data_IF_065382580224
#
_entry.id   IF_065382580224
#
_cell.length_a   1.000
_cell.length_b   1.000
_cell.length_c   1.000
_cell.angle_alpha   90.00
_cell.angle_beta   90.00
_cell.angle_gamma   90.00
#
_symmetry.space_group_name_H-M   'P 1'
#
loop_
_entity.id
_entity.type
_entity.pdbx_description
1 polymer ?
#
# COMPACT_ATOMS: atom_id res chain seq x y z
N UNK A 1 14.47 29.17 16.44
CA UNK A 1 13.97 27.77 16.55
C UNK A 1 15.59 27.00 16.61
N UNK A 2 15.72 26.44 17.54
CA UNK A 2 16.96 25.17 18.11
C UNK A 2 16.59 23.91 17.02
N UNK A 3 17.42 23.61 15.95
CA UNK A 3 17.31 22.33 15.36
C UNK A 3 17.48 21.43 15.69
N UNK A 4 16.51 19.82 16.15
CA UNK A 4 17.04 19.06 17.04
C UNK A 4 17.67 17.72 15.92
N UNK A 5 18.73 17.53 16.33
CA UNK A 5 19.86 16.81 15.51
C UNK A 5 19.02 14.91 15.97
N UNK A 6 19.21 14.36 15.08
CA UNK A 6 18.89 13.05 15.05
C UNK A 6 19.48 12.13 14.04
N UNK A 7 19.86 10.51 14.84
CA UNK A 7 20.39 9.70 13.68
C UNK A 7 19.83 9.36 12.87
N UNK A 8 18.78 9.47 12.66
CA UNK A 8 17.61 9.11 11.32
C UNK A 8 16.42 9.92 11.76
N UNK A 9 16.10 10.34 10.31
CA UNK A 9 14.23 10.84 10.00
C UNK A 9 13.53 9.70 9.50
N UNK A 10 12.54 9.26 9.55
CA UNK A 10 11.62 8.44 9.40
C UNK A 10 10.17 8.94 8.96
N UNK A 11 9.97 9.06 7.64
CA UNK A 11 8.93 9.26 7.22
C UNK A 11 7.41 8.81 6.53
N UNK A 12 6.61 8.26 7.44
CA UNK A 12 5.34 7.85 7.78
C UNK A 12 5.23 6.57 8.43
N UNK A 13 3.79 6.03 9.20
CA UNK A 13 3.91 5.34 10.14
C UNK A 13 2.93 4.10 9.65
N UNK A 14 3.26 3.61 8.52
CA UNK A 14 2.26 2.74 7.81
C UNK A 14 3.60 1.42 7.90
N UNK A 15 2.85 0.20 7.04
CA UNK A 15 3.78 -1.05 7.25
C UNK A 15 5.38 -1.01 7.05
N UNK A 16 5.92 -0.21 6.09
CA UNK A 16 7.17 0.11 5.25
C UNK A 16 8.12 0.75 6.84
N UNK A 17 7.03 1.94 7.43
CA UNK A 17 8.10 2.64 8.14
C UNK A 17 8.15 2.15 9.63
N UNK A 18 7.49 1.32 10.06
CA UNK A 18 7.15 0.80 11.40
C UNK A 18 8.47 -0.63 10.82
N UNK A 19 8.54 -1.14 9.89
CA UNK A 19 9.75 -1.77 9.83
C UNK A 19 10.88 -1.26 9.31
N UNK A 20 10.67 0.04 8.80
CA UNK A 20 12.72 0.47 9.09
C UNK A 20 12.76 0.86 10.50
N UNK A 21 11.88 1.38 11.28
CA UNK A 21 12.11 1.46 12.56
C UNK A 21 12.41 0.71 13.37
N UNK A 22 11.66 -0.62 13.27
CA UNK A 22 12.43 -1.80 14.00
C UNK A 22 13.88 -2.41 13.46
N UNK A 23 14.48 -1.65 12.73
CA UNK A 23 15.40 -2.18 11.37
C UNK A 23 16.67 -1.39 11.98
N UNK A 24 16.60 -0.34 12.19
CA UNK A 24 16.94 0.65 12.47
C UNK A 24 17.31 0.79 14.24
N UNK A 25 16.19 0.36 15.08
CA UNK A 25 16.47 0.41 16.29
C UNK A 25 17.24 -1.46 16.74
N UNK A 26 17.37 -2.39 15.67
CA UNK A 26 18.47 -3.15 16.01
C UNK A 26 19.70 -2.80 15.71
N UNK A 27 19.90 -1.22 14.70
CA UNK A 27 21.39 -1.09 14.54
C UNK A 27 21.84 -0.03 15.97
N UNK A 28 20.93 0.40 17.35
CA UNK A 28 21.71 0.94 18.12
C UNK A 28 22.27 1.99 17.67
N UNK A 29 21.97 2.89 17.12
CA UNK A 29 22.23 3.97 15.97
C UNK A 29 22.72 5.38 17.36
N UNK A 30 23.57 6.10 17.31
CA UNK A 30 24.31 7.12 17.94
C UNK A 30 23.48 8.33 17.81
N UNK A 31 22.06 8.35 19.01
CA UNK A 31 21.23 9.16 19.09
C UNK A 31 20.01 8.67 18.93
N UNK A 32 18.85 9.55 18.55
CA UNK A 32 17.39 9.13 18.51
C UNK A 32 17.10 9.24 17.17
N UNK A 33 16.33 8.42 16.57
CA UNK A 33 15.23 8.46 15.79
C UNK A 33 14.36 8.84 15.57
N UNK A 34 14.57 10.16 14.80
CA UNK A 34 12.59 10.87 14.87
C UNK A 34 11.96 9.50 14.03
N UNK A 35 10.51 9.58 14.60
CA UNK A 35 9.99 9.27 13.52
C UNK A 35 8.61 9.98 13.41
N UNK A 36 8.11 9.85 11.72
CA UNK A 36 7.14 11.35 11.69
C UNK A 36 6.05 10.39 11.10
N UNK A 37 4.68 10.77 11.39
CA UNK A 37 3.67 10.70 10.81
C UNK A 37 2.44 11.54 11.32
N UNK A 38 1.01 11.63 10.45
CA UNK A 38 0.50 12.63 10.61
C UNK A 38 -0.60 11.86 11.73
N UNK A 39 -0.51 10.34 12.46
CA UNK A 39 -1.24 10.28 12.62
C UNK A 39 -0.81 8.63 13.73
N UNK A 40 0.17 8.05 13.23
CA UNK A 40 0.20 7.20 14.29
C UNK A 40 -0.72 5.33 14.15
N UNK A 41 -1.48 5.73 12.96
CA UNK A 41 -2.24 4.62 12.95
C UNK A 41 -2.00 3.58 12.08
N UNK A 42 -0.48 3.48 11.46
CA UNK A 42 -0.70 2.09 10.63
C UNK A 42 -0.78 2.18 9.19
N UNK A 43 -1.20 3.72 8.74
CA UNK A 43 -1.00 4.21 7.47
C UNK A 43 -2.74 3.66 6.57
N UNK A 44 -2.35 3.55 5.31
CA UNK A 44 -3.34 3.37 4.70
C UNK A 44 -4.28 1.94 4.96
N UNK A 45 -3.66 0.64 5.32
CA UNK A 45 -4.21 -0.52 5.75
C UNK A 45 -4.98 -0.30 7.12
N UNK A 46 -4.71 0.29 8.30
CA UNK A 46 -5.79 0.15 9.05
C UNK A 46 -7.00 1.70 9.11
N UNK A 47 -6.60 2.52 8.42
CA UNK A 47 -7.32 3.49 8.00
C UNK A 47 -8.80 3.16 6.78
N UNK A 48 -7.91 2.11 5.51
CA UNK A 48 -9.32 2.11 4.36
C UNK A 48 -9.42 0.73 4.69
N UNK A 49 -8.42 -0.39 5.53
CA UNK A 49 -8.29 -2.02 4.29
C UNK A 49 -8.96 -3.06 5.59
N UNK A 50 -9.34 -2.18 6.70
CA UNK A 50 -9.61 -3.29 7.62
C UNK A 50 -10.10 -4.47 7.20
N UNK A 51 -11.73 -4.20 6.80
CA UNK A 51 -12.29 -4.73 6.32
C UNK A 51 -12.13 -5.96 4.99
N UNK A 52 -11.46 -5.49 4.50
CA UNK A 52 -10.43 -6.57 2.86
C UNK A 52 -9.69 -7.54 3.77
N UNK A 53 -10.10 -8.78 2.79
CA UNK A 53 -9.35 -10.19 3.02
C UNK A 53 -8.16 -10.07 2.20
N UNK A 54 -7.13 -10.67 2.89
CA UNK A 54 -5.86 -10.46 3.09
C UNK A 54 -5.49 -11.90 1.91
N UNK A 55 -4.58 -11.07 1.09
CA UNK A 55 -3.65 -11.90 0.26
C UNK A 55 -2.65 -12.50 0.71
N UNK A 56 -2.32 -12.37 1.99
CA UNK A 56 -1.01 -12.58 3.22
C UNK A 56 -1.71 -13.53 3.91
N UNK A 57 -0.84 -14.82 3.79
CA UNK A 57 -0.89 -16.12 4.98
C UNK A 57 -0.24 -15.57 6.35
N UNK A 58 -1.56 -15.48 7.00
CA UNK A 58 -1.52 -15.26 8.72
C UNK A 58 -0.37 -15.23 9.33
N UNK A 59 0.95 -16.57 9.02
CA UNK A 59 2.25 -16.73 9.41
C UNK A 59 3.64 -15.77 8.87
N UNK A 60 3.41 -15.54 7.86
CA UNK A 60 3.40 -13.90 7.11
C UNK A 60 3.34 -12.59 8.24
N UNK A 61 2.54 -12.44 8.73
CA UNK A 61 1.76 -11.32 9.40
C UNK A 61 2.73 -11.52 11.16
N UNK A 62 3.01 -12.79 11.19
CA UNK A 62 3.33 -13.20 12.59
C UNK A 62 5.00 -13.40 12.51
N UNK A 63 6.08 -13.62 10.96
CA UNK A 63 6.65 -13.50 11.19
C UNK A 63 7.27 -11.60 10.66
N UNK A 64 6.49 -10.99 10.24
CA UNK A 64 6.79 -9.63 9.89
C UNK A 64 7.04 -9.51 11.82
N UNK A 65 5.81 -9.56 12.46
CA UNK A 65 5.85 -8.63 13.94
C UNK A 65 7.08 -9.02 14.60
N UNK A 66 7.50 -10.23 14.62
CA UNK A 66 8.43 -10.75 15.37
C UNK A 66 9.94 -11.11 14.70
N UNK A 67 9.96 -10.18 13.93
CA UNK A 67 11.73 -10.05 12.58
C UNK A 67 12.89 -9.49 13.27
N UNK A 68 11.91 -8.73 14.39
CA UNK A 68 13.31 -7.53 14.88
C UNK A 68 13.04 -7.34 16.50
N UNK A 69 14.23 -7.09 17.15
CA UNK A 69 14.20 -6.97 18.65
C UNK A 69 13.56 -6.62 19.39
N UNK A 70 13.34 -4.72 18.78
CA UNK A 70 12.48 -3.89 19.63
C UNK A 70 11.15 -4.72 18.92
N UNK A 71 10.31 -5.21 18.20
CA UNK A 71 8.87 -5.73 18.49
C UNK A 71 8.77 -7.11 19.20
N UNK A 72 9.18 -7.59 18.87
CA UNK A 72 9.92 -8.61 19.88
C UNK A 72 9.71 -8.34 21.53
N UNK A 73 10.38 -7.39 21.73
CA UNK A 73 9.96 -6.63 23.25
C UNK A 73 8.74 -6.20 23.78
N UNK A 74 8.53 -5.28 22.41
CA UNK A 74 6.75 -4.49 22.93
C UNK A 74 6.07 -5.43 22.75
N UNK A 75 6.11 -6.97 22.09
CA UNK A 75 4.91 -8.30 22.14
C UNK A 75 5.05 -8.82 23.32
N UNK A 76 6.64 -8.95 24.16
CA UNK A 76 6.66 -9.11 25.55
C UNK A 76 5.91 -8.76 26.49
N UNK A 77 6.24 -7.07 26.68
CA UNK A 77 5.88 -6.49 27.72
C UNK A 77 4.28 -6.16 27.19
N UNK A 78 3.63 -6.18 26.59
CA UNK A 78 1.82 -6.27 26.35
C UNK A 78 1.03 -7.39 27.11
N UNK A 79 0.47 -6.49 27.62
CA UNK A 79 -0.17 -7.89 28.82
C UNK A 79 -1.30 -8.36 27.77
N UNK A 80 -1.78 -9.38 28.13
CA UNK A 80 -2.73 -9.93 27.55
C UNK A 80 -4.37 -9.46 28.30
N UNK A 81 -5.18 -9.65 27.12
CA UNK A 81 -5.49 -9.74 25.89
C UNK A 81 -4.90 -8.74 24.84
N UNK A 82 -4.27 -9.24 23.87
CA UNK A 82 -3.49 -8.43 22.85
C UNK A 82 -3.53 -8.90 21.40
N UNK A 83 -3.66 -7.82 20.18
CA UNK A 83 -3.49 -8.22 19.06
C UNK A 83 -2.50 -9.10 18.68
N UNK A 84 -1.55 -9.57 19.65
CA UNK A 84 -0.74 -10.56 19.13
C UNK A 84 -1.09 -12.09 19.14
N UNK A 85 -1.60 -11.52 20.75
CA UNK A 85 -2.08 -13.55 20.89
C UNK A 85 -3.31 -13.48 19.97
N UNK A 86 -4.30 -12.61 19.55
CA UNK A 86 -5.34 -12.94 18.62
C UNK A 86 -4.55 -13.64 17.79
N UNK A 87 -3.75 -13.01 16.79
CA UNK A 87 -3.28 -13.06 15.07
C UNK A 87 -2.24 -14.62 15.74
N UNK A 88 -2.04 -14.77 16.78
CA UNK A 88 -1.17 -16.11 17.08
C UNK A 88 -2.55 -17.09 16.88
N UNK A 89 -3.85 -17.07 17.10
CA UNK A 89 -4.67 -18.09 17.41
C UNK A 89 -5.15 -18.41 16.11
N UNK A 90 -5.13 -18.04 14.89
CA UNK A 90 -5.07 -17.23 13.83
C UNK A 90 -4.54 -19.17 12.78
N UNK A 91 -5.64 -19.77 12.01
CA UNK A 91 -5.07 -20.83 11.10
C UNK A 91 -3.41 -19.89 10.14
N UNK A 92 -2.24 -20.34 10.61
CA UNK A 92 -1.15 -19.78 9.85
C UNK A 92 -0.89 -20.30 8.50
N UNK A 93 -1.84 -20.93 8.05
CA UNK A 93 -1.40 -21.79 6.78
C UNK A 93 -2.93 -20.75 5.92
N UNK A 94 -4.45 -20.15 6.16
CA UNK A 94 -5.00 -19.49 5.72
C UNK A 94 -4.55 -17.69 5.53
N UNK A 95 -5.25 -17.27 4.78
CA UNK A 95 -5.64 -15.78 4.71
C UNK A 95 -6.45 -15.52 5.89
N UNK A 96 -6.12 -14.09 6.41
CA UNK A 96 -7.59 -13.37 7.05
C UNK A 96 -7.98 -11.93 6.79
N UNK A 97 -8.87 -11.67 7.53
CA UNK A 97 -9.38 -9.84 7.20
C UNK A 97 -8.04 -9.36 7.37
N UNK A 98 -7.40 -8.08 6.88
CA UNK A 98 -6.38 -6.97 7.30
C UNK A 98 -6.49 -6.48 8.78
N UNK A 99 -7.51 -6.21 9.48
CA UNK A 99 -7.82 -5.38 10.48
C UNK A 99 -7.22 -6.73 11.95
N UNK A 100 -6.60 -7.79 11.35
CA UNK A 100 -5.76 -8.10 12.01
C UNK A 100 -4.48 -7.91 12.14
N UNK A 101 -3.99 -7.63 10.92
CA UNK A 101 -2.61 -6.93 10.78
C UNK A 101 -2.52 -5.82 11.43
N UNK A 102 -3.73 -4.92 10.97
CA UNK A 102 -3.79 -3.52 11.01
C UNK A 102 -3.46 -3.30 12.72
N UNK A 103 -4.75 -4.10 13.60
CA UNK A 103 -4.36 -4.19 15.08
C UNK A 103 -2.97 -4.43 15.50
N UNK A 104 -2.47 -5.28 15.13
CA UNK A 104 -0.88 -6.11 16.02
C UNK A 104 -0.06 -4.97 15.19
N UNK A 105 -0.16 -3.85 13.97
CA UNK A 105 1.23 -2.90 13.28
C UNK A 105 0.50 -1.64 14.51
N UNK A 106 -0.95 -1.21 14.89
CA UNK A 106 -0.72 -0.49 15.86
C UNK A 106 -0.66 -0.78 17.53
N UNK A 107 -0.37 -2.20 18.02
CA UNK A 107 0.35 -2.38 18.82
C UNK A 107 1.29 -2.05 18.86
N UNK A 108 2.18 -2.90 17.68
CA UNK A 108 3.80 -2.04 17.76
C UNK A 108 4.19 -0.70 17.78
N UNK A 109 3.16 0.12 16.72
CA UNK A 109 3.66 1.48 16.58
C UNK A 109 3.25 1.90 18.52
N UNK A 110 2.03 1.67 18.93
CA UNK A 110 2.12 2.22 20.16
C UNK A 110 3.09 1.48 21.20
N UNK A 111 3.56 0.70 21.03
CA UNK A 111 4.72 0.09 22.27
C UNK A 111 6.21 1.19 21.52
N UNK A 112 6.67 0.75 20.28
CA UNK A 112 7.67 1.81 19.78
C UNK A 112 7.72 3.34 20.06
N UNK A 113 6.81 4.33 19.96
CA UNK A 113 6.79 5.22 19.97
C UNK A 113 7.37 5.95 22.04
N UNK A 114 6.93 4.94 22.71
CA UNK A 114 7.68 4.96 24.03
C UNK A 114 8.79 4.48 24.11
N UNK A 115 9.61 4.02 22.91
CA UNK A 115 11.26 3.90 23.35
C UNK A 115 11.87 5.29 23.35
N UNK A 116 12.56 5.23 24.45
CA UNK A 116 13.35 6.46 24.76
C UNK A 116 14.36 7.06 23.22
N UNK A 117 14.75 6.00 22.30
CA UNK A 117 15.55 5.83 21.28
C UNK A 117 14.62 6.67 20.38
N UNK A 118 13.12 6.82 20.16
CA UNK A 118 12.38 7.33 19.43
C UNK A 118 11.95 8.67 19.15
N UNK A 119 11.94 8.99 18.74
CA UNK A 119 11.47 10.95 18.80
C UNK A 119 10.28 10.68 18.10
N UNK A 120 9.08 10.30 18.51
CA UNK A 120 7.71 10.62 17.59
C UNK A 120 7.71 12.28 17.46
N UNK A 121 6.92 12.16 16.30
CA UNK A 121 6.39 13.68 15.76
C UNK A 121 5.41 13.40 14.86
N UNK A 122 4.45 13.87 15.10
CA UNK A 122 3.04 14.29 14.48
C UNK A 122 2.60 15.14 13.82
N UNK A 123 3.13 14.76 12.42
CA UNK A 123 3.17 15.82 11.63
C UNK A 123 3.14 15.27 10.09
N UNK A 124 3.43 16.03 8.76
CA UNK A 124 3.94 15.47 7.41
C UNK A 124 5.06 16.54 7.08
N UNK A 125 6.01 15.64 6.50
CA UNK A 125 7.50 16.60 6.16
C UNK A 125 7.33 17.39 4.54
N UNK A 126 6.92 18.39 4.68
CA UNK A 126 6.71 19.49 3.35
C UNK A 126 8.20 19.82 2.71
N UNK A 127 9.13 19.99 3.43
CA UNK A 127 10.45 20.28 2.04
C UNK A 127 11.77 19.11 3.12
N UNK A 128 12.77 18.74 2.47
CA UNK A 128 14.03 18.49 3.24
C UNK A 128 15.08 18.88 2.64
N UNK A 129 15.84 19.32 3.05
CA UNK A 129 17.11 20.35 2.15
C UNK A 129 18.51 19.85 2.60
N UNK A 130 19.25 19.01 1.58
CA UNK A 130 20.73 19.02 1.95
C UNK A 130 21.78 20.11 1.68
N UNK A 131 22.46 19.81 2.79
CA UNK A 131 23.89 20.52 2.51
C UNK A 131 25.10 19.88 2.41
N UNK A 132 26.06 20.95 1.76
CA UNK A 132 27.28 20.42 1.59
C UNK A 132 28.20 19.48 2.77
N UNK A 133 27.78 19.61 4.03
CA UNK A 133 27.86 18.69 4.73
C UNK A 133 27.82 17.06 4.90
N UNK A 134 26.44 16.86 3.70
CA UNK A 134 26.10 15.76 3.59
C UNK A 134 24.26 15.54 4.63
N UNK A 135 24.28 16.42 5.52
CA UNK A 135 23.05 16.19 6.29
C UNK A 135 21.95 17.24 5.80
N UNK A 136 20.50 16.45 6.09
CA UNK A 136 19.41 16.90 5.29
C UNK A 136 18.98 17.60 6.54
N UNK A 137 18.22 18.51 6.03
CA UNK A 137 17.55 19.53 7.42
C UNK A 137 15.87 18.91 7.07
N UNK A 138 15.27 18.62 7.35
CA UNK A 138 13.79 18.28 7.39
C UNK A 138 13.01 19.39 7.76
N UNK A 139 11.91 19.65 7.38
CA UNK A 139 10.71 20.51 8.15
C UNK A 139 9.28 19.53 7.96
N UNK A 140 9.07 19.79 9.29
CA UNK A 140 7.94 19.07 9.52
C UNK A 140 7.20 20.05 9.88
N UNK A 141 5.62 20.14 9.16
CA UNK A 141 4.31 20.59 9.45
C UNK A 141 3.36 20.23 10.08
N UNK A 142 3.10 20.84 11.51
CA UNK A 142 2.27 20.26 12.37
C UNK A 142 0.56 20.45 11.94
N UNK A 143 -0.18 19.68 12.58
CA UNK A 143 -1.61 19.58 12.21
C UNK A 143 -2.13 20.61 12.63
N UNK A 144 -2.56 21.09 12.02
CA UNK A 144 -3.17 22.47 12.20
C UNK A 144 -2.32 23.58 13.30
N UNK A 145 -1.34 23.87 12.89
CA UNK A 145 -0.78 24.68 13.49
C UNK A 145 0.23 25.80 12.20
N UNK A 146 0.73 26.73 12.55
CA UNK A 146 1.62 27.47 11.32
C UNK A 146 3.29 26.98 12.02
N UNK A 147 3.51 26.61 13.03
CA UNK A 147 4.78 26.11 13.92
C UNK A 147 5.81 24.95 12.63
N UNK A 148 6.33 25.35 12.26
CA UNK A 148 7.73 24.33 11.69
C UNK A 148 8.24 23.68 12.68
N UNK A 149 8.66 22.19 12.21
CA UNK A 149 10.05 21.51 13.78
C UNK A 149 10.67 21.35 12.27
N UNK A 150 11.87 21.24 12.79
CA UNK A 150 13.74 21.61 12.25
C UNK A 150 14.23 20.46 12.62
N UNK A 151 14.60 19.31 11.75
CA UNK A 151 15.36 18.35 12.35
C UNK A 151 16.72 18.14 11.55
N UNK A 152 17.53 18.02 12.06
CA UNK A 152 18.93 17.41 10.95
C UNK A 152 19.48 15.91 11.47
N UNK A 153 19.62 15.42 10.55
CA UNK A 153 19.92 14.40 9.58
C UNK A 153 20.81 13.46 9.08
N UNK A 154 21.61 12.87 9.59
CA UNK A 154 22.55 12.01 8.08
C UNK A 154 21.51 11.49 7.25
N UNK A 155 20.54 10.71 7.38
CA UNK A 155 19.84 9.73 7.00
C UNK A 155 18.14 10.47 6.75
N UNK A 156 17.68 10.26 5.64
CA UNK A 156 15.86 10.90 5.50
C UNK A 156 15.70 9.08 4.65
N UNK A 157 14.95 8.43 5.18
CA UNK A 157 13.81 7.51 4.69
C UNK A 157 12.83 7.76 4.51
N UNK A 158 12.02 7.61 3.34
CA UNK A 158 11.03 8.19 2.63
C UNK A 158 9.58 6.80 2.72
N UNK A 159 9.09 6.07 3.54
CA UNK A 159 7.61 5.71 3.62
C UNK A 159 6.69 6.31 3.15
N UNK A 160 6.43 6.91 2.30
CA UNK A 160 5.65 7.85 2.15
C UNK A 160 4.14 6.85 1.90
N UNK A 161 3.79 5.80 1.03
CA UNK A 161 2.57 5.17 0.89
C UNK A 161 1.82 5.52 -0.71
N UNK A 162 1.37 5.18 -0.87
CA UNK A 162 0.57 5.74 -1.90
C UNK A 162 -1.08 5.47 -2.03
N UNK A 163 -1.96 6.07 -2.81
CA UNK A 163 -3.20 6.26 -3.18
C UNK A 163 -3.54 5.28 -4.44
N UNK A 164 -4.69 4.39 -4.43
CA UNK A 164 -5.17 3.96 -5.67
C UNK A 164 -5.31 4.77 -7.12
N UNK A 165 -4.83 4.37 -8.04
CA UNK A 165 -4.37 5.28 -9.49
C UNK A 165 -5.83 5.66 -9.95
N UNK A 166 -5.72 6.89 -10.57
CA UNK A 166 -6.70 7.49 -10.62
C UNK A 166 -6.92 8.33 -12.06
N UNK A 167 -7.09 7.47 -12.90
CA UNK A 167 -6.95 8.20 -14.36
C UNK A 167 -8.23 9.18 -15.02
N UNK A 168 -7.92 9.78 -16.15
CA UNK A 168 -8.55 10.70 -16.53
C UNK A 168 -9.35 9.45 -17.68
N UNK A 169 -10.88 9.43 -17.62
CA UNK A 169 -11.82 8.80 -18.41
C UNK A 169 -12.08 9.30 -20.02
N UNK A 170 -11.25 8.07 -20.97
CA UNK A 170 -10.99 8.35 -22.55
C UNK A 170 -12.20 8.75 -23.26
N UNK A 171 -13.59 8.84 -22.25
CA UNK A 171 -14.66 9.13 -23.11
C UNK A 171 -15.04 10.71 -22.46
N UNK A 172 -15.32 11.82 -24.00
CA UNK A 172 -16.12 12.76 -23.06
C UNK A 172 -17.61 13.25 -22.97
N UNK A 173 -18.14 13.79 -22.06
CA UNK A 173 -19.35 14.00 -22.10
C UNK A 173 -20.17 12.90 -21.16
N UNK A 174 -19.49 12.30 -20.24
CA UNK A 174 -19.87 11.51 -18.73
C UNK A 174 -20.32 12.22 -18.11
N UNK A 175 -21.04 13.60 -18.02
CA UNK A 175 -21.53 14.02 -17.14
C UNK A 175 -22.11 13.63 -15.63
N UNK A 176 -22.49 12.94 -15.81
CA UNK A 176 -23.58 12.06 -15.12
C UNK A 176 -22.88 10.81 -14.26
N UNK A 177 -21.30 10.35 -14.97
CA UNK A 177 -20.65 9.42 -14.20
C UNK A 177 -19.88 9.53 -13.19
N UNK A 178 -20.39 9.00 -12.29
CA UNK A 178 -19.75 9.32 -11.02
C UNK A 178 -18.67 8.35 -10.26
N UNK A 179 -17.23 8.79 -10.39
CA UNK A 179 -16.11 8.16 -9.40
C UNK A 179 -16.69 7.67 -8.20
N UNK A 180 -16.86 6.38 -8.35
CA UNK A 180 -16.48 5.80 -6.69
C UNK A 180 -15.05 5.28 -6.47
N UNK A 181 -14.71 5.64 -5.51
CA UNK A 181 -13.39 5.40 -4.37
C UNK A 181 -13.14 3.67 -5.09
N UNK A 182 -11.68 3.45 -5.03
CA UNK A 182 -11.48 2.17 -5.08
C UNK A 182 -11.62 1.82 -2.93
N UNK A 183 -11.46 2.72 -2.34
CA UNK A 183 -10.93 2.07 -0.69
C UNK A 183 -12.69 2.10 -0.66
N UNK A 184 -13.63 3.17 -0.95
CA UNK A 184 -14.76 2.95 -0.39
C UNK A 184 -15.60 1.48 -1.02
N UNK A 185 -14.94 0.90 -1.79
CA UNK A 185 -15.72 -0.04 -2.65
C UNK A 185 -15.07 -1.47 -1.98
N UNK A 186 -13.55 -1.18 -1.66
CA UNK A 186 -13.26 -2.11 -0.57
C UNK A 186 -13.75 -2.23 0.54
N UNK A 187 -14.60 -1.65 1.39
CA UNK A 187 -14.94 -1.24 2.60
C UNK A 187 -16.69 -1.68 2.64
N UNK A 188 -17.45 -2.32 2.59
CA UNK A 188 -18.59 -2.74 2.68
C UNK A 188 -19.45 -1.98 3.19
N UNK A 189 -19.33 -1.99 4.75
CA UNK A 189 -19.85 -1.04 5.96
C UNK A 189 -19.70 0.21 5.60
N UNK A 190 -18.96 0.81 4.38
CA UNK A 190 -19.44 2.33 3.51
C UNK A 190 -19.90 1.82 2.63
N UNK A 191 -19.58 1.21 1.62
CA UNK A 191 -19.85 1.10 0.12
C UNK A 191 -21.58 0.85 0.43
N UNK A 192 -22.48 0.16 1.33
CA UNK A 192 -23.88 -0.35 1.13
C UNK A 192 -24.55 0.92 1.28
N UNK A 193 -24.22 2.27 1.85
CA UNK A 193 -24.91 3.38 1.85
C UNK A 193 -24.18 4.48 0.45
N UNK A 194 -23.06 4.23 0.03
CA UNK A 194 -23.09 5.38 -0.66
C UNK A 194 -23.75 4.66 -2.41
N UNK A 195 -23.96 3.58 -2.36
CA UNK A 195 -25.15 3.37 -3.54
C UNK A 195 -26.08 3.42 -3.62
N UNK A 196 -26.57 4.07 -4.10
CA UNK A 196 -28.66 4.31 -3.99
C UNK A 196 -29.48 2.71 -4.59
N UNK A 197 -30.23 2.86 -3.48
CA UNK A 197 -30.93 1.61 -3.42
C UNK A 197 -32.23 1.71 -3.69
N UNK A 198 -32.64 3.07 -4.30
CA UNK A 198 -34.28 3.03 -4.87
C UNK A 198 -34.29 3.50 -6.13
N UNK A 199 -33.04 2.89 -6.85
CA UNK A 199 -32.99 3.23 -8.21
C UNK A 199 -31.96 2.05 -9.01
N UNK A 200 -32.30 1.78 -9.98
CA UNK A 200 -31.15 1.14 -10.83
C UNK A 200 -29.62 1.61 -10.73
N UNK A 201 -28.84 1.19 -10.64
CA UNK A 201 -27.42 1.14 -10.52
C UNK A 201 -26.75 0.41 -11.21
N UNK A 202 -26.17 0.95 -11.96
CA UNK A 202 -24.89 0.58 -13.04
C UNK A 202 -23.15 0.69 -12.74
N UNK A 203 -22.60 0.30 -12.03
CA UNK A 203 -21.14 0.14 -11.90
C UNK A 203 -20.16 -0.10 -13.14
N UNK A 204 -19.62 0.42 -13.70
CA UNK A 204 -18.45 0.08 -14.52
C UNK A 204 -17.22 -0.11 -13.11
N UNK A 205 -16.76 -1.41 -13.20
CA UNK A 205 -15.50 -1.78 -12.69
C UNK A 205 -14.07 -1.48 -13.58
N UNK A 206 -13.20 -1.18 -14.02
CA UNK A 206 -11.82 -1.59 -14.19
C UNK A 206 -10.79 -1.81 -14.09
N UNK A 207 -10.43 -3.09 -14.64
CA UNK A 207 -9.25 -4.10 -13.77
C UNK A 207 -9.76 -5.18 -13.21
N UNK A 208 -8.35 -5.88 -13.88
CA UNK A 208 -8.58 -7.53 -13.24
C UNK A 208 -7.45 -8.45 -12.04
N UNK A 209 -7.36 -7.18 -11.45
CA UNK A 209 -6.14 -7.20 -10.27
C UNK A 209 -6.56 -7.86 -9.15
N UNK A 210 -6.41 -8.04 -8.32
CA UNK A 210 -6.30 -8.71 -6.54
C UNK A 210 -7.57 -7.48 -5.87
N UNK A 211 -7.80 -6.52 -5.97
CA UNK A 211 -8.35 -5.19 -5.63
C UNK A 211 -9.45 -5.29 -6.95
N UNK A 212 -9.61 -5.44 -8.27
CA UNK A 212 -10.56 -5.38 -8.74
C UNK A 212 -11.72 -6.61 -8.33
N UNK A 213 -10.96 -7.97 -8.18
CA UNK A 213 -11.66 -9.05 -8.04
C UNK A 213 -12.65 -8.50 -7.01
N UNK A 214 -11.99 -8.15 -6.10
CA UNK A 214 -12.77 -7.88 -4.33
C UNK A 214 -13.79 -6.53 -4.34
N UNK A 215 -13.32 -5.88 -5.21
CA UNK A 215 -14.36 -4.45 -5.97
C UNK A 215 -15.57 -5.33 -6.74
N UNK A 216 -15.36 -6.41 -7.26
CA UNK A 216 -16.57 -7.17 -7.87
C UNK A 216 -17.32 -7.89 -6.99
N UNK A 217 -16.41 -8.77 -5.95
CA UNK A 217 -17.06 -9.64 -4.73
C UNK A 217 -18.41 -8.70 -3.98
N UNK A 218 -17.58 -7.68 -3.31
CA UNK A 218 -18.34 -6.61 -2.81
C UNK A 218 -19.95 -6.29 -3.32
N UNK A 219 -19.45 -5.73 -4.29
CA UNK A 219 -20.84 -5.18 -5.67
C UNK A 219 -21.93 -6.24 -6.09
N UNK A 220 -21.37 -7.36 -6.12
CA UNK A 220 -22.05 -8.68 -6.22
C UNK A 220 -22.66 -9.07 -4.99
N UNK A 221 -22.34 -8.86 -3.68
CA UNK A 221 -22.68 -9.23 -2.16
C UNK A 221 -23.86 -8.05 -2.02
N UNK A 222 -23.56 -6.82 -2.66
CA UNK A 222 -24.24 -5.93 -2.40
C UNK A 222 -25.29 -6.51 -3.42
N UNK A 223 -25.48 -6.49 -4.76
CA UNK A 223 -26.50 -6.92 -5.66
C UNK A 223 -27.53 -8.17 -5.13
N UNK A 224 -27.11 -8.76 -4.48
CA UNK A 224 -27.70 -10.43 -4.23
C UNK A 224 -28.33 -9.71 -2.65
N UNK A 225 -27.85 -8.91 -2.47
CA UNK A 225 -29.16 -8.73 -0.53
C UNK A 225 -29.90 -7.46 -0.58
N UNK A 226 -29.00 -6.65 -0.88
CA UNK A 226 -29.47 -4.91 -0.24
C UNK A 226 -29.86 -3.84 -1.76
N UNK A 227 -28.72 -4.43 -2.75
CA UNK A 227 -29.52 -3.30 -4.03
C UNK A 227 -29.49 -4.42 -5.27
N UNK A 228 -31.02 -5.10 -5.47
CA UNK A 228 -31.06 -6.20 -6.03
C UNK A 228 -31.50 -5.35 -7.53
N UNK A 229 -31.45 -4.16 -7.84
CA UNK A 229 -31.52 -3.75 -9.03
C UNK A 229 -29.99 -3.14 -9.85
N UNK A 230 -28.85 -3.06 -8.78
CA UNK A 230 -27.61 -2.92 -9.10
C UNK A 230 -27.59 -4.16 -10.07
N UNK A 231 -26.49 -3.63 -11.39
CA UNK A 231 -25.29 -4.37 -12.19
C UNK A 231 -24.19 -3.53 -12.35
N UNK A 232 -23.19 -4.56 -12.48
CA UNK A 232 -21.96 -4.38 -13.01
C UNK A 232 -21.28 -4.88 -14.08
N UNK A 233 -20.84 -3.41 -15.04
CA UNK A 233 -20.28 -3.96 -16.13
C UNK A 233 -18.75 -3.79 -16.10
N UNK A 234 -18.04 -5.02 -16.39
CA UNK A 234 -16.67 -5.49 -15.80
C UNK A 234 -15.59 -5.47 -16.97
N UNK A 235 -14.84 -4.40 -16.88
CA UNK A 235 -13.64 -4.40 -18.42
C UNK A 235 -12.09 -4.67 -18.01
N UNK A 236 -12.34 -5.76 -18.79
CA UNK A 236 -10.73 -6.20 -18.54
C UNK A 236 -10.00 -6.29 -19.84
N UNK A 237 -8.81 -6.40 -19.88
CA UNK A 237 -7.84 -6.50 -20.41
C UNK A 237 -6.95 -7.68 -21.26
N UNK A 238 -6.83 -8.61 -20.33
CA UNK A 238 -6.34 -10.04 -20.36
C UNK A 238 -7.52 -10.53 -19.40
N UNK A 239 -7.17 -12.30 -19.44
CA UNK A 239 -7.51 -13.33 -18.80
C UNK A 239 -7.38 -13.06 -17.05
N UNK A 240 -7.99 -13.76 -16.16
CA UNK A 240 -7.54 -13.42 -15.50
C UNK A 240 -6.41 -13.94 -14.98
N UNK A 241 -5.32 -14.05 -13.68
CA UNK A 241 -3.88 -14.31 -13.76
C UNK A 241 -3.94 -14.83 -11.77
N UNK A 242 -3.65 -16.37 -12.03
CA UNK A 242 -3.46 -16.75 -10.42
C UNK A 242 -1.92 -16.94 -10.01
N UNK A 243 -1.89 -16.72 -8.88
CA UNK A 243 -0.83 -17.11 -8.26
C UNK A 243 -0.18 -18.70 -8.04
N UNK A 244 0.72 -19.34 -8.47
CA UNK A 244 0.81 -20.82 -8.22
C UNK A 244 2.12 -21.15 -7.42
N UNK A 245 1.75 -21.93 -6.77
CA UNK A 245 2.87 -22.09 -5.49
C UNK A 245 3.80 -23.36 -6.13
N UNK A 246 5.17 -22.75 -6.53
CA UNK A 246 6.22 -23.69 -6.54
C UNK A 246 6.74 -24.09 -5.45
N UNK A 247 7.89 -24.92 -5.75
CA UNK A 247 8.93 -25.48 -4.71
C UNK A 247 9.71 -24.32 -4.51
N UNK A 248 9.45 -23.23 -2.90
CA UNK A 248 10.16 -22.73 -2.23
C UNK A 248 10.03 -21.41 -2.97
N UNK A 249 8.86 -21.10 -4.01
CA UNK A 249 8.36 -19.61 -4.39
C UNK A 249 7.06 -19.77 -4.83
N UNK A 250 6.48 -18.65 -5.27
CA UNK A 250 5.05 -18.37 -5.91
C UNK A 250 5.54 -18.03 -7.36
N UNK A 251 4.65 -18.34 -8.62
CA UNK A 251 4.45 -17.58 -9.53
C UNK A 251 3.77 -16.16 -9.40
N UNK A 252 3.98 -15.17 -9.92
CA UNK A 252 3.06 -14.25 -10.10
C UNK A 252 2.26 -13.76 -8.64
N UNK A 253 3.76 -13.98 -7.47
CA UNK A 253 3.82 -13.51 -6.53
C UNK A 253 2.67 -12.05 -5.61
N UNK A 254 3.38 -11.36 -6.49
CA UNK A 254 2.83 -9.67 -6.77
C UNK A 254 1.71 -9.26 -7.26
N UNK A 255 1.50 -10.09 -8.16
CA UNK A 255 0.22 -9.94 -9.60
C UNK A 255 -0.75 -11.24 -9.91
N UNK A 256 -0.57 -11.96 -9.65
CA UNK A 256 -1.35 -13.29 -8.91
C UNK A 256 -2.88 -13.26 -8.05
N UNK A 257 -4.04 -13.80 -8.65
CA UNK A 257 -5.09 -13.74 -7.63
C UNK A 257 -4.58 -15.00 -6.10
N UNK A 258 -5.26 -14.41 -5.18
CA UNK A 258 -4.84 -15.71 -4.27
C UNK A 258 -5.86 -15.40 -2.95
N UNK A 259 -6.06 -16.29 -2.39
CA UNK A 259 -6.95 -16.31 -1.43
C UNK A 259 -8.65 -16.00 -1.65
N UNK A 260 -9.39 -15.87 -1.10
CA UNK A 260 -11.02 -15.64 -1.14
C UNK A 260 -11.06 -14.88 -2.67
N UNK A 261 -10.28 -13.98 -2.79
CA UNK A 261 -9.99 -13.09 -4.46
C UNK A 261 -10.51 -14.67 -5.75
N UNK A 262 -9.16 -15.46 -5.11
CA UNK A 262 -9.15 -16.64 -6.57
C UNK A 262 -9.99 -17.08 -6.01
N UNK A 263 -10.66 -17.94 -5.07
CA UNK A 263 -11.56 -18.44 -5.05
C UNK A 263 -12.54 -18.11 -5.54
N UNK A 264 -13.32 -16.63 -5.29
CA UNK A 264 -14.64 -16.11 -5.88
C UNK A 264 -14.33 -15.91 -7.46
N UNK A 265 -13.22 -15.70 -7.69
CA UNK A 265 -13.24 -15.51 -9.37
C UNK A 265 -12.99 -16.42 -9.81
N UNK A 266 -12.63 -17.83 -9.23
CA UNK A 266 -12.60 -19.27 -10.40
C UNK A 266 -14.63 -19.78 -9.92
N UNK A 267 -14.69 -19.58 -9.21
CA UNK A 267 -16.39 -20.17 -9.03
C UNK A 267 -17.64 -19.20 -9.52
N UNK A 268 -17.17 -18.21 -10.20
CA UNK A 268 -17.91 -16.75 -10.46
C UNK A 268 -17.61 -16.27 -11.75
N UNK A 269 -16.12 -15.68 -11.95
CA UNK A 269 -15.77 -14.64 -12.78
C UNK A 269 -15.12 -15.11 -14.15
N UNK A 270 -14.57 -16.39 -14.26
CA UNK A 270 -14.16 -16.93 -15.51
C UNK A 270 -15.08 -17.28 -16.64
N UNK A 271 -14.58 -17.08 -17.71
CA UNK A 271 -15.25 -17.08 -19.38
C UNK A 271 -16.04 -18.07 -19.46
N UNK A 272 -15.84 -19.11 -18.58
CA UNK A 272 -16.84 -20.36 -19.27
C UNK A 272 -17.34 -20.87 -18.11
N UNK A 273 -17.48 -19.96 -17.18
CA UNK A 273 -18.56 -19.68 -15.99
C UNK A 273 -19.28 -18.59 -15.73
N UNK A 274 -18.75 -17.30 -15.79
CA UNK A 274 -19.62 -16.33 -15.75
C UNK A 274 -21.19 -16.12 -16.02
N UNK A 275 -21.26 -16.92 -17.10
CA UNK A 275 -22.85 -16.72 -17.69
C UNK A 275 -23.08 -17.83 -17.55
N UNK A 276 -22.89 -18.69 -16.54
CA UNK A 276 -23.72 -19.89 -15.84
C UNK A 276 -23.72 -19.10 -14.35
N UNK A 277 -22.90 -18.69 -13.53
CA UNK A 277 -22.83 -18.21 -12.30
C UNK A 277 -23.69 -17.13 -11.76
N UNK A 278 -23.83 -17.31 -10.28
CA UNK A 278 -24.91 -16.18 -9.80
C UNK A 278 -24.68 -15.33 -9.99
N UNK A 279 -22.89 -14.84 -10.08
CA UNK A 279 -22.32 -13.21 -10.53
C UNK A 279 -23.02 -12.88 -11.55
N UNK A 280 -23.04 -13.81 -12.48
CA UNK A 280 -23.75 -13.78 -14.30
C UNK A 280 -25.27 -13.23 -14.00
N UNK A 281 -25.82 -13.25 -13.28
CA UNK A 281 -26.76 -12.58 -13.27
C UNK A 281 -26.76 -10.94 -13.06
N UNK A 282 -25.61 -10.74 -12.17
CA UNK A 282 -25.61 -8.79 -11.75
C UNK A 282 -24.20 -8.17 -12.60
N UNK A 283 -22.93 -9.29 -13.10
CA UNK A 283 -21.88 -8.94 -13.28
C UNK A 283 -22.12 -9.71 -15.16
N UNK A 284 -21.96 -8.03 -16.05
CA UNK A 284 -21.44 -8.40 -17.60
C UNK A 284 -19.92 -8.14 -17.65
N UNK A 285 -18.82 -9.47 -18.14
CA UNK A 285 -17.55 -8.94 -18.34
C UNK A 285 -17.66 -8.20 -20.19
N UNK A 286 -16.48 -6.94 -20.32
CA UNK A 286 -16.52 -6.35 -21.61
C UNK A 286 -15.36 -6.36 -22.02
N UNK A 287 -14.98 -7.31 -22.80
CA UNK A 287 -13.62 -7.17 -23.30
C UNK A 287 -13.00 -6.15 -24.07
N UNK A 288 -11.90 -6.00 -23.06
CA UNK A 288 -11.15 -4.77 -23.72
C UNK A 288 -9.62 -4.97 -24.27
N UNK A 289 -9.40 -6.32 -24.69
CA UNK A 289 -8.62 -7.16 -25.14
C UNK A 289 -8.20 -6.07 -26.33
N UNK A 290 -6.91 -6.36 -26.89
CA UNK A 290 -6.34 -5.95 -28.28
C UNK A 290 -5.72 -4.50 -28.30
N UNK A 291 -5.78 -3.75 -27.17
CA UNK A 291 -4.71 -2.29 -27.60
C UNK A 291 -5.53 -1.35 -27.28
N UNK A 292 -5.25 -0.35 -27.25
CA UNK A 292 -6.42 1.37 -26.69
C UNK A 292 -7.01 1.86 -27.49
N UNK A 293 -7.56 1.61 -28.77
CA UNK A 293 -8.55 1.98 -29.37
C UNK A 293 -9.27 1.00 -29.11
N UNK A 294 -9.20 -0.69 -29.23
CA UNK A 294 -10.23 -1.08 -28.56
C UNK A 294 -11.19 -0.99 -27.18
N UNK A 295 -10.07 -0.71 -26.04
CA UNK A 295 -10.15 -0.31 -25.03
C UNK A 295 -11.26 1.29 -25.35
N UNK A 296 -11.05 1.94 -25.87
CA UNK A 296 -11.55 3.14 -25.73
C UNK A 296 -12.99 3.06 -26.41
N UNK A 297 -13.09 2.13 -27.49
CA UNK A 297 -14.16 1.53 -27.89
C UNK A 297 -15.35 0.92 -27.31
N UNK A 298 -14.53 0.12 -26.63
CA UNK A 298 -15.81 -0.55 -25.73
C UNK A 298 -16.09 0.27 -24.65
N UNK A 299 -15.01 1.17 -23.87
CA UNK A 299 -15.65 1.52 -23.20
C UNK A 299 -16.98 3.26 -23.48
N UNK A 300 -16.43 3.58 -24.56
CA UNK A 300 -17.10 5.23 -25.23
C UNK A 300 -18.39 3.87 -25.39
N UNK A 301 -18.77 2.82 -25.58
CA UNK A 301 -19.98 2.08 -26.00
C UNK A 301 -20.57 1.88 -24.81
N UNK A 302 -20.17 1.44 -23.64
CA UNK A 302 -20.91 1.06 -22.32
C UNK A 302 -20.44 1.81 -21.11
N UNK A 303 -19.83 3.03 -20.98
CA UNK A 303 -19.80 3.58 -19.93
C UNK A 303 -21.19 4.75 -19.93
N UNK A 304 -21.45 4.96 -21.03
CA UNK A 304 -22.74 6.23 -21.57
C UNK A 304 -23.74 5.53 -20.24
N UNK A 305 -24.18 4.12 -20.26
CA UNK A 305 -24.92 3.71 -19.47
C UNK A 305 -24.89 3.41 -18.16
N UNK A 306 -23.53 3.94 -17.26
CA UNK A 306 -22.99 3.50 -15.70
C UNK A 306 -23.16 4.51 -15.52
N UNK A 307 -23.61 4.58 -14.11
CA UNK A 307 -24.00 5.53 -12.95
C UNK A 307 -22.29 5.74 -12.33
N UNK A 308 -21.98 5.06 -12.18
CA UNK A 308 -20.40 4.86 -11.21
C UNK A 308 -19.34 3.90 -11.70
N UNK A 309 -18.25 4.66 -11.72
CA UNK A 309 -17.28 4.31 -12.27
C UNK A 309 -15.71 3.87 -11.11
N UNK A 310 -15.09 2.68 -10.99
CA UNK A 310 -14.58 1.80 -10.14
C UNK A 310 -13.27 1.79 -10.79
N UNK A 311 -12.03 2.70 -10.22
CA UNK A 311 -10.57 2.23 -11.28
C UNK A 311 -9.83 1.37 -9.89
N UNK A 312 -9.74 0.26 -10.69
CA UNK A 312 -8.73 -0.73 -9.70
C UNK A 312 -7.56 -1.10 -10.40
N UNK A 313 -6.80 -0.23 -10.88
CA UNK A 313 -5.63 -0.19 -11.70
C UNK A 313 -4.39 -0.14 -11.39
N UNK A 314 -3.98 -0.66 -9.70
CA UNK A 314 -2.76 -0.19 -9.27
C UNK A 314 -3.09 1.00 -8.55
N UNK A 315 -2.04 0.83 -7.72
CA UNK A 315 -1.29 1.93 -6.86
C UNK A 315 -0.59 3.56 -7.36
N UNK A 316 -0.70 4.88 -7.45
CA UNK A 316 0.10 5.66 -7.61
C UNK A 316 0.54 5.92 -6.24
N UNK A 317 2.03 6.18 -6.24
CA UNK A 317 2.96 6.92 -5.07
C UNK A 317 2.95 8.13 -4.72
N UNK A 318 2.64 8.28 -3.01
CA UNK A 318 2.09 9.99 -2.55
C UNK A 318 2.77 11.03 -3.05
N UNK A 319 2.87 11.97 -3.11
CA UNK A 319 3.94 12.93 -3.40
C UNK A 319 4.64 12.99 -2.60
N UNK A 320 5.88 13.23 -2.66
CA UNK A 320 7.49 13.35 -1.92
C UNK A 320 7.54 14.57 -1.30
N UNK A 321 7.97 14.99 -0.50
CA UNK A 321 8.14 16.46 0.14
C UNK A 321 9.43 16.97 -0.67
N UNK A 322 9.20 18.73 -0.55
CA UNK A 322 10.35 19.22 -1.50
C UNK A 322 11.73 19.09 -1.48
N UNK A 323 12.55 18.20 -1.68
CA UNK A 323 13.50 18.03 -1.76
C UNK A 323 14.84 18.68 -2.54
N UNK A 324 16.21 19.33 -1.97
CA UNK A 324 16.90 19.94 -2.46
C UNK A 324 18.00 20.01 -2.22
N UNK A 325 19.19 19.83 -3.04
CA UNK A 325 20.46 19.58 -2.54
C UNK A 325 21.41 20.59 -2.75
N UNK A 326 21.97 21.68 -1.57
CA UNK A 326 23.18 22.98 -1.93
C UNK A 326 22.37 24.16 -2.71
N UNK A 327 20.86 23.90 -2.55
CA UNK A 327 19.62 25.33 -2.90
C UNK A 327 19.28 24.86 -3.83
N UNK A 328 19.71 23.90 -4.63
CA UNK A 328 19.17 23.02 -6.34
C UNK A 328 18.20 22.15 -5.68
N UNK A 329 16.88 22.21 -6.54
CA UNK A 329 15.37 21.15 -6.76
C UNK A 329 16.15 20.12 -6.94
N UNK A 330 16.11 18.95 -5.81
CA UNK A 330 16.35 17.52 -6.66
C UNK A 330 14.82 16.98 -7.30
N UNK A 331 15.00 17.52 -8.74
CA UNK A 331 13.38 16.96 -9.39
C UNK A 331 13.75 15.42 -9.74
N UNK A 332 12.54 14.87 -9.83
CA UNK A 332 12.67 13.32 -10.13
C UNK A 332 13.61 12.49 -9.83
N UNK A 333 13.84 12.29 -8.14
CA UNK A 333 14.93 11.19 -8.12
C UNK A 333 14.81 10.02 -8.41
N UNK A 334 15.64 9.07 -8.76
CA UNK A 334 15.22 7.74 -9.53
C UNK A 334 15.62 7.04 -8.17
N UNK A 335 14.58 5.49 -8.25
CA UNK A 335 14.18 4.97 -6.63
C UNK A 335 15.63 3.78 -7.39
N UNK A 336 16.52 3.11 -6.60
CA UNK A 336 17.31 1.90 -6.89
C UNK A 336 16.62 1.27 -5.82
N UNK A 337 16.00 0.46 -6.40
CA UNK A 337 15.03 -0.97 -6.09
C UNK A 337 15.91 -2.16 -5.34
N UNK A 338 17.21 -1.92 -5.69
CA UNK A 338 18.07 -2.86 -5.11
C UNK A 338 18.40 -2.47 -3.25
N UNK A 339 19.29 -1.17 -3.75
CA UNK A 339 19.90 -0.53 -2.49
C UNK A 339 18.98 -0.02 -1.66
N UNK A 340 17.88 0.75 -2.07
CA UNK A 340 16.77 1.84 -1.38
C UNK A 340 17.30 2.64 -1.41
N UNK A 341 18.16 3.33 -1.97
CA UNK A 341 18.86 4.67 -2.28
C UNK A 341 17.98 5.46 -3.21
N UNK A 342 18.47 7.03 -3.24
CA UNK A 342 18.24 7.25 -4.66
C UNK A 342 19.04 7.94 -5.66
N UNK A 343 19.07 8.41 -6.82
CA UNK A 343 19.85 8.62 -7.80
C UNK A 343 18.89 10.02 -8.30
N UNK A 344 20.41 11.26 -8.64
CA UNK A 344 20.18 12.13 -9.03
C UNK A 344 19.47 11.68 -10.87
N UNK A 345 19.02 12.40 -11.78
CA UNK A 345 19.17 12.50 -13.21
C UNK A 345 20.16 12.22 -13.51
N UNK A 346 21.18 12.55 -13.09
CA UNK A 346 22.61 12.14 -13.45
C UNK A 346 23.25 11.06 -12.89
N UNK A 347 22.87 10.33 -12.53
CA UNK A 347 22.61 9.00 -12.19
C UNK A 347 23.91 9.15 -11.04
N UNK A 348 24.17 10.23 -10.29
CA UNK A 348 24.88 10.18 -8.78
C UNK A 348 23.95 10.08 -7.92
N UNK A 349 24.53 8.94 -7.21
CA UNK A 349 23.66 8.50 -5.97
C UNK A 349 23.29 10.03 -4.61
N UNK A 350 22.40 10.03 -4.17
CA UNK A 350 21.98 10.83 -3.12
C UNK A 350 22.09 10.34 -1.69
N UNK A 351 23.14 10.92 -1.35
CA UNK A 351 23.58 10.45 0.05
C UNK A 351 22.57 10.94 1.24
N UNK A 352 22.72 9.56 1.89
CA UNK A 352 21.75 9.62 3.34
C UNK A 352 19.78 9.83 2.69
N UNK A 353 19.71 9.75 1.31
CA UNK A 353 17.95 9.29 0.97
C UNK A 353 17.99 8.00 0.88
N UNK A 354 16.96 7.46 1.11
CA UNK A 354 16.31 6.12 1.29
C UNK A 354 15.01 6.16 1.07
N UNK A 355 14.61 5.28 0.59
CA UNK A 355 12.67 4.84 0.40
C UNK A 355 12.69 2.96 0.70
N UNK A 356 11.18 3.07 1.23
CA UNK A 356 10.90 1.84 1.07
C UNK A 356 9.49 1.46 1.52
N UNK A 357 8.62 0.39 0.93
CA UNK A 357 7.09 0.32 0.99
C UNK A 357 6.37 0.11 -0.33
N UNK A 358 5.63 0.38 -0.55
CA UNK A 358 4.87 0.66 -2.04
C UNK A 358 5.21 1.57 -2.84
N UNK A 359 5.50 2.87 -2.45
CA UNK A 359 6.23 4.01 -2.53
C UNK A 359 7.37 3.74 -3.56
N UNK A 360 8.33 2.91 -2.95
CA UNK A 360 9.73 2.69 -3.24
C UNK A 360 9.91 0.66 -2.77
N UNK A 361 9.15 -0.12 -3.47
CA UNK A 361 9.15 -1.47 -3.22
C UNK A 361 10.21 -2.38 -4.15
N UNK A 362 10.82 -3.08 -3.78
CA UNK A 362 12.49 -3.95 -4.36
C UNK A 362 11.83 -4.73 -5.22
N UNK A 363 12.89 -4.59 -6.06
CA UNK A 363 12.02 -5.11 -7.43
C UNK A 363 12.68 -6.62 -7.36
N UNK A 364 12.22 -7.22 -7.58
CA UNK A 364 12.59 -9.10 -7.88
C UNK A 364 12.43 -9.79 -8.99
N UNK A 365 13.12 -10.89 -8.92
CA UNK A 365 12.62 -11.43 -10.76
C UNK A 365 12.63 -13.01 -10.11
N UNK A 366 11.84 -13.41 -10.56
CA UNK A 366 11.58 -14.93 -10.75
C UNK A 366 12.70 -16.03 -11.00
N UNK A 367 12.68 -17.19 -10.71
CA UNK A 367 13.58 -17.65 -11.22
C UNK A 367 13.07 -18.15 -13.12
N UNK A 368 12.00 -17.97 -13.31
CA UNK A 368 11.59 -17.64 -14.78
C UNK A 368 11.89 -16.42 -15.91
N UNK A 369 12.20 -15.50 -14.76
CA UNK A 369 12.90 -13.84 -15.34
C UNK A 369 12.00 -13.37 -15.62
N UNK A 370 10.69 -13.16 -15.08
CA UNK A 370 9.56 -12.15 -14.17
C UNK A 370 9.64 -11.32 -13.39
N UNK A 371 9.93 -9.97 -13.88
CA UNK A 371 10.12 -8.85 -12.93
C UNK A 371 8.63 -8.50 -12.14
N UNK A 372 8.91 -8.64 -11.04
CA UNK A 372 7.91 -7.85 -10.08
C UNK A 372 7.96 -6.89 -9.09
N UNK A 373 7.38 -6.36 -8.53
CA UNK A 373 7.83 -5.39 -7.71
C UNK A 373 7.54 -5.92 -6.43
N UNK A 374 8.02 -6.16 -4.66
CA UNK A 374 7.82 -6.60 -3.89
C UNK A 374 7.00 -6.04 -3.05
N UNK A 375 5.68 -5.75 -2.99
CA UNK A 375 4.46 -5.45 -1.70
C UNK A 375 3.83 -6.43 -0.96
N UNK A 376 4.03 -5.51 0.65
CA UNK A 376 3.76 -6.52 1.33
C UNK A 376 4.21 -6.33 2.81
N UNK A 377 3.42 -6.95 3.95
CA UNK A 377 4.32 -6.54 5.01
C UNK A 377 5.94 -7.37 4.80
N UNK A 378 5.81 -8.53 4.82
CA UNK A 378 6.82 -9.38 5.43
C UNK A 378 7.72 -9.19 4.08
N UNK A 379 7.15 -8.77 2.98
CA UNK A 379 8.38 -8.33 1.91
C UNK A 379 8.83 -7.38 1.74
N UNK A 380 8.25 -6.37 2.85
CA UNK A 380 8.92 -5.04 2.99
C UNK A 380 10.12 -5.51 4.46
N UNK A 381 9.72 -6.00 5.32
CA UNK A 381 11.06 -6.63 6.37
C UNK A 381 11.61 -7.34 5.83
N UNK A 382 11.75 -7.87 4.82
CA UNK A 382 12.91 -8.81 4.33
C UNK A 382 13.81 -7.87 3.30
N UNK A 383 13.12 -6.93 2.62
CA UNK A 383 13.57 -6.40 2.03
C UNK A 383 14.89 -5.17 2.98
N UNK A 384 14.02 -4.43 4.03
CA UNK A 384 14.83 -3.77 5.29
C UNK A 384 15.90 -4.59 6.13
N UNK A 385 15.71 -5.84 6.04
CA UNK A 385 16.84 -6.83 6.44
C UNK A 385 18.06 -6.73 6.05
N UNK A 386 17.64 -6.59 4.70
CA UNK A 386 19.03 -6.69 3.30
C UNK A 386 19.72 -5.42 3.72
N UNK A 387 18.73 -4.01 3.27
CA UNK A 387 19.25 -2.77 2.93
C UNK A 387 19.76 -2.10 4.18
N UNK A 388 19.00 -2.26 5.03
CA UNK A 388 19.17 -1.13 6.16
C UNK A 388 20.70 -1.34 6.60
N UNK A 389 21.35 -2.29 7.13
CA UNK A 389 22.98 -2.48 7.36
C UNK A 389 24.15 -1.34 6.50
N UNK A 390 23.82 -1.06 5.10
CA UNK A 390 24.33 -0.51 4.51
C UNK A 390 24.02 0.92 4.39
N UNK A 391 22.91 1.39 5.08
CA UNK A 391 22.47 2.78 5.12
C UNK A 391 22.83 3.31 6.14
N UNK A 392 23.19 2.22 7.36
CA UNK A 392 24.33 3.14 9.09
C UNK A 392 25.72 3.29 8.78
N UNK A 393 26.15 2.18 7.20
CA UNK A 393 27.45 2.28 7.13
C UNK A 393 28.04 3.54 6.63
N UNK A 394 26.74 3.57 5.25
CA UNK A 394 27.53 4.89 4.36
C UNK A 394 27.42 6.27 4.84
N UNK A 395 26.91 6.31 6.18
CA UNK A 395 28.16 7.73 6.57
C UNK A 395 29.23 7.44 7.48
N UNK A 396 30.25 8.28 6.77
CA UNK A 396 31.42 8.72 7.03
C UNK A 396 31.27 9.34 8.35
#
# INVERSE_FOLDING_TARGET
MTAQKCAAVVVGAGPAGLAVIGNLLERQLAGKIAWIDPSFQGGRVNRQYREVPSNTKVSLFQAYSTAVQPFRNVISSTPTPNPFATLAKLDQDKTCHLHHAADMMRALTDGIVKMDQVYACRGSVVAANQTRNANWTVYVQRPGSSDEIQLITPRLILCTGSHPTSLPVPVAGLDNLQRLDLDVVLKPSDLVSVIPRCHSQTVAVVGASHSAILALFNLFDLARTTHPQLRVKWFTRHPLRYAEFMDGWILRDNTGLKGMAADFARQQLEDEVLSKSEAGRFISKIDCSGGPDREKKQMAAHLPSCSHLVQAIGFTRDPLPELSIDGYALDKPQFDHDSGGFMTESGRAVRGLFGAGIAFPERVVDPHGNVEYAVGLWKFMKFLKKVTPQWVVASP
#
